data_IF_434783200365
#
_entry.id   IF_434783200365
#
_cell.length_a   1.000
_cell.length_b   1.000
_cell.length_c   1.000
_cell.angle_alpha   90.00
_cell.angle_beta   90.00
_cell.angle_gamma   90.00
#
_symmetry.space_group_name_H-M   'P 1'
#
loop_
_entity.id
_entity.type
_entity.pdbx_description
1 polymer ?
#
# COMPACT_ATOMS: atom_id res chain seq x y z
N UNK A 1 -46.88 10.42 -12.49
CA UNK A 1 -46.19 11.22 -11.67
C UNK A 1 -46.37 10.34 -10.30
N UNK A 2 -45.39 10.06 -9.35
CA UNK A 2 -45.79 9.26 -8.29
C UNK A 2 -45.05 10.70 -6.58
N UNK A 3 -46.07 10.17 -6.41
CA UNK A 3 -45.96 11.11 -4.78
C UNK A 3 -44.93 10.41 -3.95
N UNK A 4 -44.59 10.94 -2.76
CA UNK A 4 -43.50 10.68 -1.70
C UNK A 4 -44.09 9.69 -1.46
N UNK A 5 -44.07 8.81 -0.46
CA UNK A 5 -44.54 7.64 -0.16
C UNK A 5 -45.44 6.11 -0.61
N UNK A 6 -45.27 6.54 -2.07
CA UNK A 6 -45.71 5.26 -2.68
C UNK A 6 -44.74 4.36 -3.45
N UNK A 7 -44.84 3.05 -2.94
CA UNK A 7 -44.34 1.91 -3.23
C UNK A 7 -44.62 2.04 -5.05
N UNK A 8 -43.38 1.60 -5.94
CA UNK A 8 -43.72 1.68 -7.21
C UNK A 8 -42.37 0.49 -7.43
N UNK A 9 -43.31 -0.35 -8.61
CA UNK A 9 -42.91 -1.14 -9.39
C UNK A 9 -41.91 -1.03 -9.86
N UNK A 10 -40.07 -2.24 -9.87
CA UNK A 10 -39.21 -1.79 -10.25
C UNK A 10 -39.29 -2.10 -11.97
N UNK A 11 -38.86 -1.38 -12.50
CA UNK A 11 -38.56 -0.54 -13.88
C UNK A 11 -39.95 0.49 -14.08
N UNK A 12 -40.95 1.13 -13.54
CA UNK A 12 -41.71 1.90 -13.70
C UNK A 12 -41.02 3.30 -13.71
N UNK A 13 -41.68 3.90 -14.56
CA UNK A 13 -41.10 5.48 -14.93
C UNK A 13 -41.31 6.47 -13.91
N UNK A 14 -40.66 7.09 -12.55
CA UNK A 14 -40.78 7.87 -11.75
C UNK A 14 -40.66 9.14 -12.46
N UNK A 15 -39.52 9.71 -13.34
CA UNK A 15 -39.77 11.15 -13.82
C UNK A 15 -39.60 11.41 -15.32
N UNK A 16 -40.16 12.17 -15.70
CA UNK A 16 -39.89 12.56 -16.92
C UNK A 16 -39.25 14.11 -17.34
N UNK A 17 -38.61 14.23 -17.59
CA UNK A 17 -37.66 15.51 -17.94
C UNK A 17 -38.02 15.69 -19.30
N UNK A 18 -39.01 17.23 -19.50
CA UNK A 18 -38.77 17.78 -21.22
C UNK A 18 -39.58 18.93 -21.43
N UNK A 19 -39.54 19.49 -22.19
CA UNK A 19 -40.73 20.58 -22.12
C UNK A 19 -42.06 20.67 -22.44
N UNK A 20 -42.41 21.49 -20.84
CA UNK A 20 -43.91 21.22 -20.85
C UNK A 20 -45.05 21.37 -21.80
N UNK A 21 -44.46 21.86 -22.70
CA UNK A 21 -45.34 22.16 -24.35
C UNK A 21 -45.29 21.25 -24.95
N UNK A 22 -44.31 19.96 -25.35
CA UNK A 22 -44.22 19.42 -26.19
C UNK A 22 -45.58 18.30 -25.90
N UNK A 23 -46.02 18.16 -26.99
CA UNK A 23 -47.27 17.27 -27.41
C UNK A 23 -46.74 16.02 -27.21
N UNK A 24 -47.38 14.64 -26.30
CA UNK A 24 -46.45 13.54 -26.14
C UNK A 24 -46.94 12.19 -27.47
N UNK A 25 -45.49 11.96 -28.01
CA UNK A 25 -45.35 11.35 -29.33
C UNK A 25 -45.99 9.78 -28.85
N UNK A 26 -46.71 9.24 -29.80
CA UNK A 26 -46.87 8.08 -29.59
C UNK A 26 -45.61 7.01 -29.72
N UNK A 27 -45.88 5.94 -28.92
CA UNK A 27 -44.92 4.95 -28.81
C UNK A 27 -44.52 4.56 -30.08
N UNK A 28 -43.95 4.29 -30.48
CA UNK A 28 -43.34 3.69 -32.23
C UNK A 28 -43.09 2.15 -31.49
N UNK A 29 -44.10 1.13 -32.42
CA UNK A 29 -43.64 -0.40 -32.15
C UNK A 29 -41.65 -0.57 -32.48
N UNK A 30 -41.49 -1.49 -31.33
CA UNK A 30 -40.06 -1.95 -31.71
C UNK A 30 -39.96 -3.08 -32.90
N UNK A 31 -39.20 -3.11 -34.03
CA UNK A 31 -39.04 -4.36 -34.89
C UNK A 31 -38.65 -5.54 -34.11
N UNK A 32 -39.73 -6.43 -34.67
CA UNK A 32 -39.57 -8.09 -33.85
C UNK A 32 -38.33 -8.22 -34.51
N UNK A 33 -37.56 -8.88 -33.77
CA UNK A 33 -36.56 -9.87 -34.21
C UNK A 33 -36.86 -11.50 -34.60
N UNK A 34 -36.59 -11.37 -35.78
CA UNK A 34 -36.55 -13.15 -36.40
C UNK A 34 -36.59 -14.04 -35.70
N UNK A 35 -37.81 -14.93 -35.50
CA UNK A 35 -37.90 -16.16 -34.58
C UNK A 35 -37.10 -17.12 -35.35
N UNK A 36 -35.77 -17.83 -34.89
CA UNK A 36 -35.12 -18.91 -35.86
C UNK A 36 -35.44 -19.69 -35.15
N UNK A 37 -35.80 -20.93 -35.79
CA UNK A 37 -36.41 -22.51 -34.82
C UNK A 37 -35.32 -23.18 -34.85
N UNK A 38 -34.84 -23.74 -33.74
CA UNK A 38 -33.80 -24.23 -33.35
C UNK A 38 -34.12 -25.31 -32.28
N UNK A 39 -34.20 -26.92 -33.30
CA UNK A 39 -34.50 -28.00 -32.56
C UNK A 39 -34.27 -28.44 -31.67
N UNK A 40 -34.63 -28.94 -30.36
CA UNK A 40 -34.77 -29.34 -28.79
C UNK A 40 -33.94 -30.94 -29.18
N UNK A 41 -32.43 -30.53 -29.11
CA UNK A 41 -31.65 -32.30 -28.97
C UNK A 41 -31.29 -32.10 -27.19
N UNK A 42 -32.02 -33.13 -26.62
CA UNK A 42 -31.70 -33.77 -25.08
C UNK A 42 -30.61 -33.67 -24.89
N UNK A 43 -29.76 -32.59 -24.39
CA UNK A 43 -28.58 -32.87 -23.51
C UNK A 43 -28.67 -34.08 -22.52
N UNK A 44 -28.25 -35.04 -22.25
CA UNK A 44 -27.89 -35.97 -21.02
C UNK A 44 -28.09 -35.73 -19.74
N UNK A 45 -28.40 -35.95 -19.30
CA UNK A 45 -28.25 -35.90 -17.38
C UNK A 45 -27.43 -35.94 -17.33
N UNK A 46 -27.08 -34.99 -16.78
CA UNK A 46 -25.31 -35.36 -15.91
C UNK A 46 -25.33 -35.38 -14.36
N UNK A 47 -25.40 -36.68 -14.03
CA UNK A 47 -25.35 -37.36 -12.24
C UNK A 47 -24.42 -36.53 -12.10
N UNK A 48 -24.66 -35.95 -10.50
CA UNK A 48 -24.09 -35.57 -9.54
C UNK A 48 -22.90 -36.30 -9.17
N UNK A 49 -21.57 -35.76 -9.20
CA UNK A 49 -20.31 -36.76 -8.57
C UNK A 49 -20.36 -37.50 -6.87
N UNK A 50 -20.91 -38.24 -7.12
CA UNK A 50 -20.54 -39.19 -5.86
C UNK A 50 -19.70 -39.06 -4.99
N UNK A 51 -19.64 -38.53 -3.62
CA UNK A 51 -18.73 -38.67 -2.89
C UNK A 51 -17.82 -39.20 -2.27
N UNK A 52 -16.55 -39.33 -3.20
CA UNK A 52 -15.30 -40.05 -3.07
C UNK A 52 -15.29 -40.11 -1.47
N UNK A 53 -15.33 -41.28 -0.78
CA UNK A 53 -14.53 -41.55 0.45
C UNK A 53 -13.49 -41.41 0.50
N UNK A 54 -13.20 -40.64 1.42
CA UNK A 54 -11.27 -40.40 2.09
C UNK A 54 -10.99 -41.97 2.20
N UNK A 55 -10.07 -42.19 1.90
CA UNK A 55 -9.26 -42.93 2.32
C UNK A 55 -8.94 -42.84 3.97
N UNK A 56 -9.17 -43.95 4.73
CA UNK A 56 -8.79 -44.48 5.99
C UNK A 56 -7.56 -44.32 6.08
N UNK A 57 -7.07 -43.14 6.58
CA UNK A 57 -5.58 -42.79 7.48
C UNK A 57 -4.92 -44.11 7.72
N UNK A 58 -3.85 -44.88 7.58
CA UNK A 58 -3.41 -45.74 7.35
C UNK A 58 -2.62 -45.47 8.87
N UNK A 59 -3.11 -46.47 9.98
CA UNK A 59 -2.84 -46.67 11.23
C UNK A 59 -1.51 -46.92 10.98
N UNK A 60 -0.28 -46.27 11.42
CA UNK A 60 1.00 -47.19 11.23
C UNK A 60 0.82 -47.65 12.56
N UNK A 61 1.26 -48.78 13.00
CA UNK A 61 1.23 -49.69 14.44
C UNK A 61 2.96 -48.82 14.40
N UNK A 62 2.58 -48.02 16.05
CA UNK A 62 3.39 -47.70 16.56
C UNK A 62 3.69 -48.66 17.65
N UNK A 63 5.28 -49.35 17.42
CA UNK A 63 5.29 -50.36 18.47
C UNK A 63 5.86 -49.79 19.56
N UNK A 64 4.85 -50.00 20.87
CA UNK A 64 5.42 -49.82 21.85
C UNK A 64 6.80 -50.66 22.50
N UNK A 65 7.32 -49.14 22.53
CA UNK A 65 8.84 -49.94 23.56
C UNK A 65 9.52 -48.21 23.39
N UNK A 66 9.12 -47.45 24.15
CA UNK A 66 9.90 -46.58 24.44
C UNK A 66 9.08 -45.52 25.50
N UNK A 67 9.23 -45.11 26.84
CA UNK A 67 7.97 -44.10 27.38
C UNK A 67 8.79 -42.99 27.09
N UNK A 68 8.62 -42.33 26.02
CA UNK A 68 9.35 -40.66 25.90
C UNK A 68 7.81 -39.87 25.09
N UNK A 69 7.84 -39.15 25.69
CA UNK A 69 6.29 -38.01 25.51
C UNK A 69 6.62 -37.79 23.59
N UNK A 70 5.32 -38.16 23.21
CA UNK A 70 5.96 -37.47 22.02
C UNK A 70 6.09 -36.11 20.79
N UNK A 71 7.25 -35.84 20.61
CA UNK A 71 7.92 -34.37 20.19
C UNK A 71 8.39 -34.25 19.15
N UNK A 72 8.24 -33.04 18.60
CA UNK A 72 8.96 -33.01 17.10
C UNK A 72 10.45 -32.77 16.98
N UNK A 73 10.67 -32.81 16.02
CA UNK A 73 12.33 -33.59 15.98
C UNK A 73 13.16 -32.22 16.24
N UNK A 74 12.30 -31.12 16.09
CA UNK A 74 13.45 -29.59 16.57
C UNK A 74 13.41 -29.29 18.16
N UNK A 75 12.40 -29.87 18.85
CA UNK A 75 12.75 -30.24 20.44
C UNK A 75 12.99 -31.16 20.79
N UNK A 76 13.29 -32.51 19.78
CA UNK A 76 14.32 -32.91 20.47
C UNK A 76 15.68 -32.80 20.62
N UNK A 77 16.04 -32.34 19.39
CA UNK A 77 17.40 -31.72 18.69
C UNK A 77 17.47 -30.65 19.82
N UNK A 78 16.87 -29.70 20.44
CA UNK A 78 17.26 -28.72 21.46
C UNK A 78 17.26 -29.10 22.97
N UNK A 79 16.81 -30.06 23.10
CA UNK A 79 16.32 -31.27 24.31
C UNK A 79 18.34 -31.77 24.32
N UNK A 80 18.41 -32.24 23.29
CA UNK A 80 20.18 -32.90 23.47
C UNK A 80 20.83 -32.11 23.45
N UNK A 81 20.79 -30.89 22.23
CA UNK A 81 21.39 -29.03 23.01
C UNK A 81 21.71 -29.22 24.32
N UNK A 82 20.84 -29.22 25.04
CA UNK A 82 20.54 -28.61 26.37
C UNK A 82 20.88 -29.50 27.10
N UNK A 83 20.94 -30.77 27.14
CA UNK A 83 21.25 -31.85 28.32
C UNK A 83 19.84 -32.17 28.71
N UNK A 84 18.58 -31.76 28.52
CA UNK A 84 17.62 -31.50 29.47
C UNK A 84 17.13 -33.43 28.90
N UNK A 85 16.48 -33.97 30.07
CA UNK A 85 16.01 -35.39 29.38
C UNK A 85 14.05 -35.13 29.54
N UNK A 86 13.74 -35.38 28.39
CA UNK A 86 12.32 -34.51 28.03
C UNK A 86 10.97 -35.76 28.96
N UNK A 87 11.92 -36.91 29.51
CA UNK A 87 10.89 -37.39 30.25
C UNK A 87 10.64 -36.76 31.56
N UNK A 88 11.37 -35.94 31.88
CA UNK A 88 10.97 -34.91 33.15
C UNK A 88 10.82 -33.37 32.90
N UNK A 89 9.88 -33.38 31.65
CA UNK A 89 9.53 -32.10 30.82
C UNK A 89 7.96 -32.01 30.99
N UNK A 90 7.32 -31.23 31.71
CA UNK A 90 5.81 -31.25 31.77
C UNK A 90 5.58 -30.02 30.53
N UNK A 91 4.92 -30.79 29.68
CA UNK A 91 4.41 -30.45 28.09
C UNK A 91 3.30 -29.35 28.40
N UNK A 92 3.43 -27.94 27.91
CA UNK A 92 2.40 -27.45 28.00
C UNK A 92 1.68 -26.95 27.06
N UNK A 93 1.60 -27.67 25.92
CA UNK A 93 1.06 -27.47 24.47
C UNK A 93 -0.40 -27.98 25.15
N UNK A 94 -1.08 -28.29 23.54
CA UNK A 94 -2.37 -28.98 23.64
C UNK A 94 -2.07 -30.73 23.65
N UNK A 95 -3.09 -30.87 24.34
CA UNK A 95 -3.00 -32.63 24.53
C UNK A 95 -1.77 -33.19 25.13
N UNK A 96 -0.47 -32.46 26.23
CA UNK A 96 0.15 -32.32 27.18
C UNK A 96 1.34 -32.87 25.99
N UNK A 97 1.63 -31.79 24.74
CA UNK A 97 2.85 -31.99 23.98
C UNK A 97 4.12 -30.93 24.34
N UNK A 98 5.27 -31.48 24.83
CA UNK A 98 6.22 -30.55 25.25
C UNK A 98 6.37 -29.40 23.63
N UNK A 99 6.74 -28.50 23.97
CA UNK A 99 7.25 -26.97 23.40
C UNK A 99 8.94 -26.75 23.66
N UNK A 100 9.01 -26.04 22.43
CA UNK A 100 10.55 -25.47 22.80
C UNK A 100 10.75 -24.45 23.96
N UNK A 101 9.84 -23.75 24.21
CA UNK A 101 9.57 -23.15 26.04
C UNK A 101 9.61 -23.68 26.78
N UNK A 102 9.16 -25.06 27.01
CA UNK A 102 9.31 -26.04 28.12
C UNK A 102 10.72 -26.93 28.43
N UNK A 103 11.26 -26.87 27.25
CA UNK A 103 12.84 -27.76 27.17
C UNK A 103 13.53 -26.41 27.69
N UNK A 104 13.36 -25.09 27.07
CA UNK A 104 14.03 -24.11 27.52
C UNK A 104 14.40 -23.81 29.08
N UNK A 105 13.21 -23.91 29.78
CA UNK A 105 12.52 -23.56 30.61
C UNK A 105 13.03 -24.87 31.89
N UNK A 106 13.27 -25.88 31.36
CA UNK A 106 13.72 -27.13 32.06
C UNK A 106 15.66 -26.69 32.10
N UNK A 107 16.13 -26.30 30.94
CA UNK A 107 17.03 -26.54 31.29
C UNK A 107 17.72 -25.07 31.73
N UNK A 108 17.07 -24.01 32.34
CA UNK A 108 17.07 -23.02 33.10
C UNK A 108 17.36 -23.43 34.89
N UNK A 109 16.05 -24.48 34.88
CA UNK A 109 16.24 -24.94 36.38
C UNK A 109 17.03 -25.95 36.46
N UNK A 110 18.03 -26.43 35.99
CA UNK A 110 19.65 -27.24 36.10
C UNK A 110 20.61 -26.31 36.88
N UNK A 111 20.54 -25.26 36.93
CA UNK A 111 21.87 -24.36 37.39
C UNK A 111 21.36 -24.00 39.05
N UNK A 112 20.43 -24.46 40.04
CA UNK A 112 20.18 -23.85 41.37
C UNK A 112 20.21 -24.69 42.17
N UNK A 113 21.05 -25.37 42.84
CA UNK A 113 21.16 -25.85 43.78
C UNK A 113 22.27 -25.35 44.83
N UNK A 114 21.62 -25.16 46.22
CA UNK A 114 22.25 -24.69 47.20
C UNK A 114 22.55 -23.07 47.62
N UNK A 115 21.95 -22.55 48.41
CA UNK A 115 22.25 -21.64 49.67
C UNK A 115 20.57 -21.20 50.16
N UNK A 116 21.74 -20.69 51.66
CA UNK A 116 20.56 -21.48 52.77
C UNK A 116 19.47 -20.24 52.98
N UNK A 117 18.22 -20.95 53.76
CA UNK A 117 17.42 -19.72 54.21
C UNK A 117 17.55 -18.57 55.08
N UNK A 118 16.89 -17.89 54.42
CA UNK A 118 16.82 -16.43 55.12
C UNK A 118 15.47 -15.89 55.27
N UNK A 119 14.56 -15.51 56.13
CA UNK A 119 14.02 -14.41 56.26
C UNK A 119 12.61 -14.22 55.62
N UNK A 120 11.45 -14.21 56.08
CA UNK A 120 9.96 -13.66 55.80
C UNK A 120 10.39 -12.50 55.44
N UNK A 121 10.10 -11.72 54.78
CA UNK A 121 9.76 -10.58 53.99
C UNK A 121 8.07 -10.24 53.43
N UNK A 122 7.77 -9.23 54.33
CA UNK A 122 5.91 -9.07 54.22
C UNK A 122 5.40 -9.15 52.37
N UNK A 123 4.34 -10.01 52.38
CA UNK A 123 3.65 -10.10 50.61
C UNK A 123 3.60 -8.50 50.19
N UNK A 124 4.60 -7.99 48.97
CA UNK A 124 4.09 -7.19 48.27
C UNK A 124 2.64 -7.00 47.74
N UNK A 125 1.94 -6.03 47.71
CA UNK A 125 0.85 -5.84 46.98
C UNK A 125 0.65 -6.24 45.28
N UNK A 126 -0.18 -7.16 44.70
CA UNK A 126 -0.07 -7.52 43.48
C UNK A 126 0.20 -6.32 42.84
N UNK A 127 1.38 -5.96 42.03
CA UNK A 127 2.03 -4.92 41.46
C UNK A 127 0.72 -5.61 39.74
N UNK A 128 -0.32 -4.55 40.00
CA UNK A 128 -1.60 -4.48 38.84
C UNK A 128 -0.14 -4.31 37.76
N UNK A 129 -0.30 -5.23 36.78
CA UNK A 129 0.70 -5.56 35.56
C UNK A 129 -0.49 -4.73 34.52
N UNK A 130 0.44 -3.57 34.23
CA UNK A 130 -0.25 -2.41 33.43
C UNK A 130 -0.37 -2.57 32.42
N UNK A 131 -1.49 -3.15 31.28
CA UNK A 131 -1.18 -3.88 30.14
C UNK A 131 -0.61 -3.06 29.45
N UNK A 132 0.68 -3.39 28.29
CA UNK A 132 1.53 -2.61 27.70
C UNK A 132 0.21 -2.18 26.51
N UNK A 133 -0.14 -0.93 26.39
CA UNK A 133 -0.93 -0.84 25.63
C UNK A 133 -0.39 -0.43 24.18
N UNK A 134 0.93 -0.54 24.06
CA UNK A 134 2.21 0.26 23.01
C UNK A 134 3.75 -0.28 23.37
N UNK A 135 4.04 -0.84 21.96
CA UNK A 135 5.56 -0.75 22.50
C UNK A 135 6.33 0.50 21.87
N UNK A 136 5.52 1.18 21.16
CA UNK A 136 5.83 2.61 20.84
C UNK A 136 6.11 3.53 22.11
N UNK A 137 6.80 4.14 22.49
CA UNK A 137 6.67 5.38 23.68
C UNK A 137 6.28 6.43 22.93
N UNK A 138 5.55 6.85 24.15
CA UNK A 138 4.73 8.27 23.38
C UNK A 138 5.72 9.19 24.01
N UNK A 139 6.26 10.46 22.53
CA UNK A 139 6.74 11.55 22.30
C UNK A 139 6.31 12.54 23.60
N UNK A 140 7.13 12.48 24.94
CA UNK A 140 6.49 13.24 25.60
C UNK A 140 6.01 14.87 25.14
N UNK A 141 6.74 15.31 24.34
CA UNK A 141 6.29 16.30 23.55
C UNK A 141 4.65 16.61 23.36
N UNK A 142 4.34 15.50 22.43
CA UNK A 142 3.08 15.18 22.02
C UNK A 142 2.17 14.93 23.12
N UNK A 143 2.78 14.05 24.27
CA UNK A 143 1.52 13.65 25.17
C UNK A 143 1.38 15.37 26.18
N UNK A 144 1.69 16.31 26.09
CA UNK A 144 2.00 17.48 26.81
C UNK A 144 0.78 18.30 25.91
N UNK A 145 0.56 18.06 24.46
CA UNK A 145 -0.88 18.77 23.67
C UNK A 145 -1.67 18.08 24.15
N UNK A 146 -1.94 16.92 24.84
CA UNK A 146 -3.45 16.43 25.49
C UNK A 146 -4.19 17.43 26.37
N UNK A 147 -5.41 17.67 25.87
CA UNK A 147 -6.21 18.59 26.79
C UNK A 147 -5.87 19.86 26.69
N UNK A 148 -4.78 20.58 25.55
CA UNK A 148 -4.93 22.14 25.40
C UNK A 148 -5.39 22.49 24.43
N UNK A 149 -5.31 23.69 24.28
CA UNK A 149 -5.92 24.60 22.76
C UNK A 149 -4.78 25.50 22.44
N UNK A 150 -4.63 25.32 21.02
CA UNK A 150 -3.55 25.85 21.08
C UNK A 150 -3.46 26.55 19.40
N UNK A 151 -3.13 27.81 19.63
CA UNK A 151 -3.13 28.40 17.39
C UNK A 151 -2.51 27.38 16.46
N UNK A 152 -3.13 27.20 16.15
CA UNK A 152 -2.38 26.71 14.08
C UNK A 152 -1.25 27.47 14.04
N UNK A 153 -0.27 26.78 13.41
CA UNK A 153 1.08 27.58 12.34
C UNK A 153 0.61 27.73 11.60
N UNK A 154 1.29 28.87 10.50
CA UNK A 154 0.96 29.44 9.57
C UNK A 154 0.94 28.51 8.48
N UNK A 155 1.61 27.22 8.62
CA UNK A 155 2.02 26.41 7.24
C UNK A 155 0.72 25.53 7.36
N UNK A 156 0.18 25.12 8.86
CA UNK A 156 -1.21 24.83 8.31
C UNK A 156 -2.42 25.30 8.46
N UNK A 157 -2.07 26.51 8.33
CA UNK A 157 -3.08 27.72 8.49
C UNK A 157 -3.49 27.95 6.63
N UNK A 158 -2.21 27.81 5.89
CA UNK A 158 -1.89 27.88 4.58
C UNK A 158 -2.19 26.15 3.78
N UNK A 159 -2.15 25.37 4.76
CA UNK A 159 -2.32 23.73 4.19
C UNK A 159 -3.72 23.64 4.48
N UNK A 160 -4.49 24.10 5.23
CA UNK A 160 -5.90 23.73 5.48
C UNK A 160 -6.54 24.71 4.28
N UNK A 161 -6.23 26.04 4.26
CA UNK A 161 -6.89 26.96 2.84
C UNK A 161 -6.75 25.72 1.76
N UNK A 162 -5.57 25.68 1.28
CA UNK A 162 -5.11 24.73 0.24
C UNK A 162 -6.04 23.57 -0.50
N UNK A 163 -5.68 23.06 0.77
CA UNK A 163 -6.42 21.18 0.76
C UNK A 163 -8.53 21.44 0.52
N UNK A 164 -8.51 22.54 1.18
CA UNK A 164 -10.25 22.75 0.78
C UNK A 164 -10.33 23.19 -0.24
N UNK A 165 -9.46 24.36 -0.89
CA UNK A 165 -9.81 24.65 -2.45
C UNK A 165 -9.81 23.88 -3.19
N UNK A 166 -8.98 22.90 -2.99
CA UNK A 166 -8.44 21.75 -4.14
C UNK A 166 -9.85 21.14 -4.43
N UNK A 167 -10.44 20.37 -2.88
CA UNK A 167 -11.62 19.87 -2.91
C UNK A 167 -12.80 20.47 -3.55
N UNK A 168 -13.10 21.72 -3.12
CA UNK A 168 -13.80 22.61 -3.80
C UNK A 168 -14.24 22.48 -5.30
N UNK A 169 -12.77 22.67 -5.36
CA UNK A 169 -12.62 23.31 -7.33
C UNK A 169 -12.15 22.35 -7.78
N UNK A 170 -12.20 20.65 -7.58
CA UNK A 170 -11.69 19.42 -8.38
C UNK A 170 -12.22 18.31 -7.83
N UNK A 171 -12.86 17.69 -9.39
CA UNK A 171 -13.15 16.54 -9.13
C UNK A 171 -12.48 15.72 -8.96
N UNK A 172 -12.14 15.41 -7.71
CA UNK A 172 -11.03 14.04 -7.25
C UNK A 172 -11.55 12.92 -7.33
N UNK A 173 -10.91 12.23 -8.20
CA UNK A 173 -11.03 10.69 -8.13
C UNK A 173 -9.62 9.65 -7.79
N UNK A 174 -9.44 8.89 -7.33
CA UNK A 174 -8.59 7.54 -7.17
C UNK A 174 -8.77 6.95 -7.62
N UNK A 175 -7.77 6.45 -8.49
CA UNK A 175 -7.06 5.17 -9.18
C UNK A 175 -6.19 4.25 -8.76
N UNK A 176 -5.93 2.88 -8.75
CA UNK A 176 -5.06 2.32 -8.08
C UNK A 176 -4.61 1.46 -8.70
N UNK A 177 -3.31 1.61 -8.66
CA UNK A 177 -2.44 0.31 -9.58
C UNK A 177 -1.84 -0.68 -8.20
N UNK A 178 -1.41 -1.74 -8.42
CA UNK A 178 -0.85 -2.65 -8.07
C UNK A 178 0.41 -3.10 -9.16
N UNK A 179 1.73 -3.03 -8.60
CA UNK A 179 3.19 -3.23 -8.96
C UNK A 179 4.31 -3.85 -8.76
N UNK A 180 4.49 -4.49 -9.30
CA UNK A 180 5.79 -5.87 -8.68
C UNK A 180 7.32 -5.21 -8.55
N UNK A 181 7.48 -4.88 -7.24
CA UNK A 181 9.17 -3.72 -7.56
C UNK A 181 9.90 -4.84 -7.11
N UNK A 182 9.78 -6.31 -6.90
CA UNK A 182 10.67 -7.40 -6.64
C UNK A 182 12.15 -6.70 -7.52
N UNK A 183 11.95 -6.77 -9.14
CA UNK A 183 13.13 -6.43 -9.96
C UNK A 183 13.91 -5.04 -9.48
N UNK A 184 13.21 -4.12 -9.17
CA UNK A 184 13.70 -2.97 -8.74
C UNK A 184 14.55 -3.04 -7.48
N UNK A 185 14.06 -4.04 -6.14
CA UNK A 185 14.33 -4.01 -5.33
C UNK A 185 15.75 -4.78 -5.02
N UNK A 186 15.75 -5.70 -5.80
CA UNK A 186 17.34 -6.63 -6.53
C UNK A 186 18.40 -6.02 -7.01
N UNK A 187 17.80 -5.17 -8.14
CA UNK A 187 18.72 -3.99 -8.75
C UNK A 187 19.54 -3.15 -7.61
N UNK A 188 18.57 -2.43 -6.79
CA UNK A 188 19.00 -1.31 -5.61
C UNK A 188 19.55 -2.14 -4.66
N UNK A 189 19.49 -3.24 -4.14
CA UNK A 189 19.89 -3.93 -3.76
C UNK A 189 21.36 -4.37 -4.18
N UNK A 190 21.39 -4.90 -5.46
CA UNK A 190 22.85 -4.71 -6.01
C UNK A 190 24.00 -3.76 -6.07
N UNK A 191 23.07 -2.67 -6.21
CA UNK A 191 24.28 -1.25 -6.80
C UNK A 191 24.14 -0.43 -5.59
N UNK A 192 23.45 -0.58 -4.78
CA UNK A 192 23.26 0.68 -3.30
C UNK A 192 24.82 1.00 -3.10
N UNK A 193 25.67 0.03 -2.21
CA UNK A 193 26.88 0.44 -2.10
C UNK A 193 27.86 1.41 -3.27
N UNK A 194 27.82 0.54 -4.32
CA UNK A 194 28.49 1.56 -5.58
C UNK A 194 27.64 2.97 -5.99
N UNK A 195 26.48 3.39 -5.53
CA UNK A 195 25.70 4.62 -6.16
C UNK A 195 25.62 5.21 -4.99
N UNK A 196 26.05 4.80 -3.51
CA UNK A 196 26.09 5.72 -2.38
C UNK A 196 27.88 6.04 -2.36
N UNK A 197 28.89 5.68 -3.12
CA UNK A 197 30.31 5.57 -2.84
C UNK A 197 30.39 6.58 -4.54
N UNK A 198 29.67 6.52 -5.25
CA UNK A 198 29.91 7.15 -6.66
C UNK A 198 29.32 8.70 -6.53
N UNK A 199 28.21 9.14 -5.70
CA UNK A 199 27.26 10.17 -5.72
C UNK A 199 27.04 10.73 -4.58
N UNK A 200 27.40 9.84 -3.64
CA UNK A 200 27.18 10.76 -2.14
C UNK A 200 25.64 10.74 -1.53
N UNK A 201 24.61 10.01 -2.38
CA UNK A 201 23.04 9.80 -1.58
C UNK A 201 23.12 8.63 -1.79
N UNK A 202 22.18 8.15 -0.43
CA UNK A 202 21.17 6.80 -0.90
C UNK A 202 20.36 6.64 -2.09
N UNK A 203 21.02 5.28 -2.59
CA UNK A 203 19.99 4.87 -3.72
C UNK A 203 18.91 4.32 -2.97
N UNK A 204 16.90 5.12 -2.66
CA UNK A 204 15.88 4.49 -2.55
C UNK A 204 15.23 4.26 -3.27
N UNK A 205 14.08 4.08 -2.89
CA UNK A 205 12.83 3.61 -4.17
C UNK A 205 12.73 4.55 -5.12
N UNK A 206 12.62 5.97 -3.96
CA UNK A 206 11.75 7.24 -4.65
C UNK A 206 12.58 7.80 -5.73
N UNK A 207 13.73 7.60 -6.24
CA UNK A 207 14.01 7.92 -7.54
C UNK A 207 13.61 7.20 -8.86
N UNK A 208 12.75 5.59 -8.91
CA UNK A 208 12.55 4.78 -9.93
C UNK A 208 11.26 5.43 -10.04
N UNK A 209 10.53 5.83 -8.52
CA UNK A 209 9.15 5.77 -9.04
C UNK A 209 9.30 7.01 -9.57
N UNK A 210 9.87 8.23 -9.06
CA UNK A 210 10.23 9.68 -9.66
C UNK A 210 10.51 9.67 -11.34
N UNK A 211 11.61 8.69 -11.62
CA UNK A 211 12.10 8.49 -12.92
C UNK A 211 10.90 7.93 -14.07
N UNK A 212 9.93 7.18 -13.38
CA UNK A 212 9.51 6.68 -13.97
C UNK A 212 8.06 7.07 -14.41
N UNK A 213 7.36 8.23 -13.52
CA UNK A 213 6.59 8.83 -13.13
C UNK A 213 6.66 10.23 -14.82
N UNK A 214 7.72 10.23 -14.60
CA UNK A 214 8.15 11.58 -15.90
C UNK A 214 8.21 11.07 -16.52
N UNK A 215 8.82 10.59 -16.94
CA UNK A 215 8.69 9.46 -18.21
C UNK A 215 7.37 9.36 -18.83
N UNK A 216 6.44 9.17 -18.07
CA UNK A 216 5.17 8.82 -18.15
C UNK A 216 4.12 10.20 -18.83
N UNK A 217 4.83 10.91 -17.51
CA UNK A 217 4.03 12.49 -17.66
C UNK A 217 4.54 12.93 -19.08
N UNK A 218 5.82 12.98 -19.99
CA UNK A 218 5.99 12.89 -21.16
C UNK A 218 4.99 12.37 -22.27
N UNK A 219 4.98 11.50 -22.02
CA UNK A 219 4.31 10.68 -22.79
C UNK A 219 2.25 10.87 -22.67
N UNK A 220 2.00 11.07 -21.71
CA UNK A 220 1.04 11.29 -21.45
C UNK A 220 0.57 12.81 -21.15
N UNK A 221 0.69 13.66 -21.65
CA UNK A 221 0.47 15.27 -21.47
C UNK A 221 -0.78 15.84 -20.76
N UNK A 222 -1.90 14.71 -20.80
CA UNK A 222 -2.98 15.04 -20.59
C UNK A 222 -2.96 15.17 -18.49
N UNK A 223 -2.18 14.01 -18.21
CA UNK A 223 -2.10 14.03 -17.12
C UNK A 223 -0.62 14.85 -16.32
N UNK A 224 -0.10 15.82 -17.41
CA UNK A 224 0.98 16.90 -16.80
C UNK A 224 0.08 18.23 -17.34
N UNK A 225 -1.11 18.42 -17.04
CA UNK A 225 -1.43 19.81 -17.29
C UNK A 225 -2.48 20.45 -16.00
N UNK A 226 -2.94 21.65 -16.53
CA UNK A 226 -4.23 22.25 -15.25
C UNK A 226 -5.01 22.80 -15.91
N UNK A 227 -6.36 22.75 -15.21
CA UNK A 227 -7.42 23.17 -15.94
C UNK A 227 -7.67 25.07 -15.19
N UNK A 228 -8.20 25.41 -16.25
CA UNK A 228 -8.58 27.25 -15.93
C UNK A 228 -10.20 27.12 -15.97
N UNK A 229 -10.96 27.14 -14.76
CA UNK A 229 -12.69 27.27 -14.90
C UNK A 229 -12.89 27.86 -15.91
N UNK A 230 -12.99 29.17 -15.29
CA UNK A 230 -13.30 30.63 -15.20
C UNK A 230 -13.13 30.80 -17.65
N UNK A 231 -11.98 30.38 -17.96
CA UNK A 231 -11.52 31.18 -19.34
C UNK A 231 -12.02 29.67 -19.85
N UNK A 232 -12.28 28.55 -19.17
CA UNK A 232 -12.82 27.12 -19.92
C UNK A 232 -11.39 26.35 -20.47
N UNK A 233 -10.03 26.63 -20.18
CA UNK A 233 -8.70 26.70 -20.78
C UNK A 233 -8.23 25.32 -19.79
N UNK A 234 -7.54 24.41 -21.31
CA UNK A 234 -6.32 23.37 -20.81
C UNK A 234 -5.00 24.07 -21.05
N UNK A 235 -4.12 23.68 -19.62
CA UNK A 235 -2.46 23.93 -20.62
C UNK A 235 -1.72 22.73 -20.06
N UNK A 236 -1.59 22.60 -21.04
CA UNK A 236 -0.45 21.61 -21.17
C UNK A 236 1.08 21.83 -21.02
N UNK A 237 1.54 21.10 -19.86
CA UNK A 237 3.05 21.78 -19.68
C UNK A 237 4.23 20.87 -20.73
N UNK A 238 4.53 22.10 -21.24
CA UNK A 238 6.29 21.12 -21.67
C UNK A 238 7.15 20.61 -20.91
N UNK A 239 6.98 21.46 -19.74
CA UNK A 239 8.16 20.71 -18.61
C UNK A 239 7.26 19.69 -17.28
N UNK A 240 8.12 18.40 -17.16
CA UNK A 240 7.82 18.25 -15.76
C UNK A 240 8.52 19.09 -14.45
N UNK A 241 7.72 19.56 -13.95
CA UNK A 241 8.03 20.25 -12.77
C UNK A 241 7.51 19.28 -11.41
N UNK A 242 8.67 18.77 -10.84
CA UNK A 242 7.72 17.21 -9.99
C UNK A 242 7.94 18.18 -8.49
N UNK A 243 6.75 18.01 -8.06
CA UNK A 243 6.41 18.16 -6.28
C UNK A 243 7.07 17.27 -5.42
N UNK A 244 7.64 16.99 -4.93
CA UNK A 244 7.91 16.07 -4.03
C UNK A 244 7.04 16.09 -2.24
N UNK A 245 6.01 15.68 -1.69
CA UNK A 245 5.75 15.83 -0.46
C UNK A 245 6.88 15.28 0.92
N UNK A 246 6.81 16.04 1.14
CA UNK A 246 8.00 16.37 2.45
C UNK A 246 7.42 16.66 3.77
N UNK A 247 7.00 15.40 4.85
CA UNK A 247 6.97 16.18 5.99
C UNK A 247 8.50 16.64 6.95
N UNK A 248 7.74 17.70 7.43
CA UNK A 248 8.89 18.37 8.56
C UNK A 248 8.50 19.01 9.87
N UNK A 249 8.98 19.26 10.51
CA UNK A 249 8.87 20.13 12.03
C UNK A 249 7.64 21.01 12.07
N UNK A 250 7.33 22.18 10.45
CA UNK A 250 6.79 22.98 10.42
C UNK A 250 5.01 22.05 10.09
N UNK A 251 5.52 21.25 9.18
CA UNK A 251 3.79 20.46 8.50
C UNK A 251 4.45 20.13 7.28
N UNK A 252 3.45 19.60 6.40
CA UNK A 252 3.41 18.72 5.39
C UNK A 252 3.72 20.28 4.40
N UNK A 253 5.14 19.91 3.40
CA UNK A 253 5.80 20.85 2.13
C UNK A 253 5.66 20.37 1.02
N UNK A 254 5.63 20.38 0.01
CA UNK A 254 5.74 19.92 -1.51
C UNK A 254 6.58 20.93 -2.23
N UNK A 255 8.03 21.03 -2.15
CA UNK A 255 8.30 21.66 -2.85
C UNK A 255 8.99 20.94 -4.37
N UNK A 256 9.22 21.66 -5.78
CA UNK A 256 9.30 21.56 -6.89
C UNK A 256 10.67 21.49 -7.09
N UNK A 257 11.24 19.69 -7.74
CA UNK A 257 12.07 19.91 -8.88
C UNK A 257 11.81 20.30 -10.37
N UNK A 258 12.28 21.61 -10.73
CA UNK A 258 12.35 22.15 -11.89
C UNK A 258 12.68 21.24 -12.95
N UNK A 259 12.02 20.99 -14.72
CA UNK A 259 12.61 20.43 -15.39
C UNK A 259 13.17 19.11 -14.59
N UNK A 260 12.39 17.81 -14.61
CA UNK A 260 12.83 17.15 -13.81
C UNK A 260 13.00 15.47 -15.04
N UNK A 261 12.06 16.18 -16.52
CA UNK A 261 12.22 15.43 -17.39
C UNK A 261 13.89 15.46 -18.16
N UNK A 262 14.85 16.50 -18.04
CA UNK A 262 16.06 16.65 -18.16
C UNK A 262 17.02 15.67 -17.33
N UNK A 263 16.44 15.50 -16.31
CA UNK A 263 17.18 14.93 -15.11
C UNK A 263 17.78 13.43 -15.23
N UNK A 264 19.07 12.53 -15.28
CA UNK A 264 19.31 11.61 -14.77
C UNK A 264 18.44 10.94 -13.52
N UNK A 265 18.84 9.61 -13.56
CA UNK A 265 18.24 8.91 -12.14
C UNK A 265 19.17 9.14 -11.29
N UNK A 266 20.65 9.71 -10.94
CA UNK A 266 21.22 9.76 -9.98
C UNK A 266 20.94 11.53 -10.03
N UNK A 267 21.07 12.07 -10.66
CA UNK A 267 20.32 14.02 -10.49
C UNK A 267 19.15 14.23 -9.93
N UNK A 268 18.20 13.23 -9.88
CA UNK A 268 16.62 13.26 -9.35
C UNK A 268 16.94 12.33 -7.75
N UNK A 269 18.54 11.28 -7.81
CA UNK A 269 18.51 10.94 -6.48
C UNK A 269 19.01 12.18 -5.21
N UNK A 270 20.13 13.07 -6.08
CA UNK A 270 20.41 14.20 -5.14
C UNK A 270 19.38 14.81 -5.16
N UNK A 271 18.66 15.25 -5.93
CA UNK A 271 17.58 16.38 -6.19
C UNK A 271 16.94 16.51 -5.28
N UNK A 272 16.14 15.33 -5.14
CA UNK A 272 14.94 14.65 -4.07
C UNK A 272 15.75 14.92 -3.05
N UNK A 273 16.89 14.39 -2.62
CA UNK A 273 17.80 14.43 -1.55
C UNK A 273 17.78 16.40 -1.11
N UNK A 274 18.33 16.34 -1.64
CA UNK A 274 18.83 18.09 -1.08
C UNK A 274 17.39 18.68 -0.52
N UNK A 275 16.50 18.50 -1.61
CA UNK A 275 14.95 19.15 -1.58
C UNK A 275 14.62 19.09 -0.16
N UNK A 276 14.40 17.90 -0.09
CA UNK A 276 14.13 17.54 1.46
C UNK A 276 15.02 17.39 2.50
N UNK A 277 16.19 17.62 2.50
CA UNK A 277 17.13 18.11 3.55
C UNK A 277 16.70 19.83 3.69
N UNK A 278 16.48 20.70 2.67
CA UNK A 278 16.31 21.92 2.62
C UNK A 278 14.91 22.26 3.45
N UNK A 279 14.03 21.39 2.93
CA UNK A 279 12.55 21.29 3.48
C UNK A 279 12.89 21.22 5.01
N UNK A 280 13.16 20.24 5.13
CA UNK A 280 13.37 19.94 6.84
C UNK A 280 13.88 21.26 7.58
N UNK A 281 15.36 21.41 7.07
CA UNK A 281 16.19 22.76 7.78
C UNK A 281 15.36 24.15 7.57
N UNK A 282 13.88 24.35 7.18
CA UNK A 282 13.72 25.63 6.55
C UNK A 282 14.50 26.70 5.99
N UNK A 283 15.25 25.74 5.02
CA UNK A 283 15.94 26.38 3.68
C UNK A 283 15.36 26.54 2.11
N UNK A 284 13.90 26.58 2.25
CA UNK A 284 13.75 26.74 1.06
C UNK A 284 13.37 27.69 0.47
N UNK A 285 13.47 27.99 -0.51
CA UNK A 285 13.26 29.39 -1.39
C UNK A 285 11.85 29.76 -1.70
N UNK A 286 11.28 30.91 -2.12
CA UNK A 286 10.19 31.19 -2.99
C UNK A 286 9.97 29.94 -4.23
N UNK A 287 10.76 30.06 -5.18
CA UNK A 287 10.87 29.76 -6.28
C UNK A 287 10.45 27.48 -6.20
N UNK A 288 10.96 27.52 -4.96
CA UNK A 288 11.11 25.80 -4.38
C UNK A 288 9.64 25.55 -4.36
N UNK A 289 8.71 26.50 -4.26
CA UNK A 289 7.55 26.30 -4.11
C UNK A 289 6.28 26.79 -5.03
N UNK A 290 6.81 26.83 -5.51
CA UNK A 290 5.82 27.17 -7.20
C UNK A 290 6.16 26.61 -8.28
N UNK A 291 5.43 26.80 -9.40
CA UNK A 291 5.41 26.51 -10.54
C UNK A 291 5.87 24.66 -10.84
N UNK A 292 5.15 23.92 -9.66
CA UNK A 292 4.87 22.75 -9.45
C UNK A 292 3.83 22.37 -10.56
N UNK A 293 3.95 20.85 -11.48
CA UNK A 293 2.89 20.30 -12.48
C UNK A 293 2.43 19.10 -12.10
N UNK A 294 3.17 18.21 -11.10
CA UNK A 294 2.63 17.32 -10.76
C UNK A 294 3.29 16.90 -9.15
N UNK A 295 2.67 16.03 -8.65
CA UNK A 295 3.39 15.44 -7.28
C UNK A 295 3.20 14.17 -6.84
N UNK A 296 4.47 13.80 -6.22
CA UNK A 296 4.57 12.41 -5.33
C UNK A 296 4.47 12.45 -3.97
N UNK A 297 3.76 12.01 -3.31
CA UNK A 297 3.76 11.76 -1.66
C UNK A 297 4.29 10.21 -2.13
N UNK A 298 5.27 10.03 -0.46
CA UNK A 298 5.68 8.68 -0.38
C UNK A 298 4.90 8.84 1.07
N UNK A 299 3.68 7.56 1.51
CA UNK A 299 2.49 7.57 2.07
C UNK A 299 3.39 6.04 2.39
N UNK A 300 4.03 5.47 1.64
CA UNK A 300 4.46 3.68 2.51
C UNK A 300 5.93 4.14 3.60
N UNK A 301 6.41 5.77 3.90
CA UNK A 301 7.45 5.44 4.81
C UNK A 301 6.77 5.35 5.88
N UNK A 302 5.55 5.48 6.63
CA UNK A 302 5.16 5.40 7.77
C UNK A 302 4.18 3.96 7.84
N UNK A 303 4.31 3.45 7.00
CA UNK A 303 3.74 2.08 6.51
C UNK A 303 2.34 1.92 6.07
N UNK A 304 1.43 3.55 5.06
CA UNK A 304 0.33 2.98 4.94
C UNK A 304 0.66 2.61 3.39
N UNK A 305 -0.50 1.32 2.85
CA UNK A 305 -0.33 0.33 1.84
C UNK A 305 -0.80 1.48 1.07
N UNK A 306 -1.66 2.10 1.09
CA UNK A 306 -2.79 3.06 -0.30
C UNK A 306 -3.35 4.64 0.73
N UNK A 307 -3.22 5.32 -0.23
CA UNK A 307 -4.21 6.85 0.20
C UNK A 307 -5.09 7.43 -0.70
N UNK A 308 -5.78 8.37 -0.42
CA UNK A 308 -6.00 9.33 -1.70
C UNK A 308 -6.22 10.45 -1.22
N UNK A 309 -4.35 10.86 -1.74
CA UNK A 309 -3.89 12.02 -1.84
C UNK A 309 -4.84 13.29 -2.40
N UNK A 310 -5.01 14.59 -1.86
CA UNK A 310 -5.50 15.50 -2.39
C UNK A 310 -4.53 16.31 -3.13
N UNK A 311 -5.26 16.26 -4.29
CA UNK A 311 -4.70 17.50 -5.54
C UNK A 311 -3.88 18.85 -5.16
N UNK A 312 -2.64 19.29 -5.44
CA UNK A 312 -2.35 20.14 -5.43
C UNK A 312 -2.41 21.22 -6.76
N UNK A 313 -3.56 22.21 -6.16
CA UNK A 313 -3.79 23.11 -7.12
C UNK A 313 -2.51 23.81 -8.11
N UNK A 314 -2.69 23.99 -9.00
CA UNK A 314 -3.78 23.57 -10.27
C UNK A 314 -2.89 22.60 -11.15
N UNK A 315 -2.21 21.80 -10.15
CA UNK A 315 -2.15 20.25 -10.92
C UNK A 315 -3.08 19.38 -10.94
N UNK A 316 -3.08 18.55 -12.55
CA UNK A 316 -4.33 17.71 -12.56
C UNK A 316 -4.55 16.68 -11.86
N UNK A 317 -3.21 15.67 -11.70
CA UNK A 317 -3.23 14.56 -10.77
C UNK A 317 -1.92 14.82 -9.96
N UNK A 318 -1.71 13.74 -8.62
CA UNK A 318 -0.93 13.31 -7.44
C UNK A 318 -1.09 11.87 -7.49
N UNK A 319 0.54 11.36 -7.31
CA UNK A 319 0.69 10.05 -7.27
C UNK A 319 0.67 9.58 -5.97
N UNK A 320 0.69 8.84 -5.20
CA UNK A 320 1.23 8.01 -3.72
C UNK A 320 1.83 6.87 -4.19
N UNK A 321 2.92 6.66 -3.06
CA UNK A 321 3.69 5.68 -3.35
C UNK A 321 3.48 4.81 -1.81
N UNK A 322 3.14 3.70 -2.05
CA UNK A 322 2.69 2.86 -0.89
C UNK A 322 3.90 2.08 -0.55
N UNK A 323 3.30 1.25 0.83
CA UNK A 323 4.74 0.82 1.46
C UNK A 323 4.72 -1.07 0.48
N UNK A 324 6.47 -0.94 0.44
CA UNK A 324 6.61 -1.92 -0.68
C UNK A 324 6.75 -3.17 0.49
N UNK A 325 5.60 -4.34 0.35
CA UNK A 325 5.56 -4.98 1.43
C UNK A 325 5.32 -6.57 0.86
N UNK A 326 6.45 -7.54 1.29
CA UNK A 326 6.23 -9.19 0.71
C UNK A 326 4.75 -9.56 1.01
N UNK A 327 4.39 -10.04 -0.52
CA UNK A 327 2.94 -10.83 -0.77
C UNK A 327 3.10 -11.69 -1.41
N UNK A 328 2.52 -13.16 -1.13
CA UNK A 328 2.20 -14.47 -2.24
C UNK A 328 1.07 -13.61 -3.18
N UNK A 329 2.05 -14.17 -4.93
CA UNK A 329 0.91 -13.49 -5.75
C UNK A 329 1.42 -14.54 -6.73
N UNK A 330 0.05 -15.10 -7.86
CA UNK A 330 0.49 -15.76 -8.97
C UNK A 330 0.86 -15.23 -9.82
N UNK A 331 2.02 -15.91 -10.36
CA UNK A 331 2.85 -15.80 -11.17
C UNK A 331 2.70 -16.72 -12.64
N UNK A 332 2.47 -16.28 -13.71
CA UNK A 332 2.08 -17.26 -14.83
C UNK A 332 4.16 -17.59 -15.76
N UNK A 333 3.90 -18.65 -15.37
CA UNK A 333 5.28 -18.66 -16.42
C UNK A 333 5.42 -20.02 -17.58
N UNK A 334 5.23 -20.00 -18.57
CA UNK A 334 5.19 -20.81 -19.42
C UNK A 334 3.80 -21.30 -19.72
N UNK A 335 2.98 -20.93 -19.43
CA UNK A 335 1.49 -21.44 -18.84
C UNK A 335 0.66 -22.17 -17.58
N UNK A 336 2.22 -21.73 -17.25
CA UNK A 336 1.99 -22.76 -15.82
C UNK A 336 1.78 -21.79 -14.25
N UNK A 337 0.33 -21.19 -13.60
CA UNK A 337 0.37 -20.77 -12.77
C UNK A 337 1.19 -21.58 -11.55
N UNK A 338 1.70 -20.58 -10.65
CA UNK A 338 2.62 -20.31 -9.52
C UNK A 338 2.60 -20.00 -8.82
N UNK A 339 2.18 -19.96 -7.06
CA UNK A 339 2.67 -18.90 -6.29
C UNK A 339 4.03 -18.67 -5.73
N UNK A 340 4.43 -17.25 -5.97
CA UNK A 340 5.66 -16.57 -5.45
C UNK A 340 5.99 -15.43 -4.26
N UNK A 341 6.53 -14.95 -3.75
CA UNK A 341 6.45 -14.54 -2.84
C UNK A 341 7.31 -12.96 -3.75
N UNK A 342 6.73 -11.87 -3.86
CA UNK A 342 7.07 -10.65 -4.67
C UNK A 342 7.09 -9.65 -3.26
N UNK A 343 7.89 -8.69 -4.28
CA UNK A 343 7.48 -7.06 -3.35
C UNK A 343 6.72 -6.39 -3.64
N UNK A 344 5.33 -6.20 -3.26
CA UNK A 344 4.30 -5.51 -3.91
C UNK A 344 4.16 -3.72 -3.53
N UNK A 345 3.88 -2.96 -4.19
CA UNK A 345 3.13 -1.86 -3.78
C UNK A 345 2.17 -1.34 -4.70
N UNK A 346 1.01 -0.45 -3.92
CA UNK A 346 0.14 -0.03 -4.38
C UNK A 346 0.47 1.33 -5.04
N UNK A 347 0.31 1.83 -6.16
CA UNK A 347 0.53 3.68 -6.70
C UNK A 347 -0.99 4.18 -6.87
N UNK A 348 -1.46 4.63 -5.57
CA UNK A 348 -2.87 5.39 -5.93
C UNK A 348 -2.75 6.44 -6.58
N UNK A 349 -3.53 6.83 -7.95
CA UNK A 349 -3.42 8.47 -8.67
C UNK A 349 -4.67 8.73 -8.26
N UNK A 350 -4.61 10.13 -7.59
CA UNK A 350 -5.75 11.27 -7.54
C UNK A 350 -5.56 12.28 -8.82
N UNK A 351 -6.49 12.10 -9.19
CA UNK A 351 -6.65 13.11 -10.91
C UNK A 351 -7.90 13.93 -10.61
N UNK A 352 -7.56 15.54 -11.42
CA UNK A 352 -8.78 16.00 -11.49
C UNK A 352 -10.00 15.33 -12.90
N UNK A 353 -11.06 14.50 -12.74
CA UNK A 353 -11.79 14.66 -13.34
C UNK A 353 -12.94 15.23 -14.53
N UNK A 354 -12.56 16.54 -13.63
CA UNK A 354 -12.89 17.86 -14.97
C UNK A 354 -11.94 17.51 -16.78
N UNK A 355 -10.76 16.84 -16.26
CA UNK A 355 -10.15 16.66 -17.40
C UNK A 355 -9.13 15.56 -17.55
N UNK A 356 -8.61 14.58 -16.82
CA UNK A 356 -8.87 13.14 -16.79
C UNK A 356 -9.60 12.50 -16.56
N UNK A 357 -9.45 11.37 -17.67
CA UNK A 357 -10.49 10.57 -17.62
C UNK A 357 -9.55 9.26 -17.36
N UNK A 358 -10.67 8.37 -16.59
CA UNK A 358 -10.52 7.03 -15.67
C UNK A 358 -9.83 6.01 -17.06
N UNK A 359 -9.63 6.40 -18.41
CA UNK A 359 -9.11 5.37 -19.25
C UNK A 359 -7.36 6.44 -19.40
N UNK A 360 -7.35 7.19 -19.59
CA UNK A 360 -6.10 8.17 -19.22
C UNK A 360 -5.16 7.63 -18.37
N UNK A 361 -5.99 8.03 -17.28
CA UNK A 361 -5.39 7.79 -15.62
C UNK A 361 -4.77 6.21 -15.76
N UNK A 362 -5.38 5.43 -15.94
CA UNK A 362 -4.58 4.19 -16.49
C UNK A 362 -3.98 3.36 -16.70
N UNK A 363 -4.10 4.18 -18.59
CA UNK A 363 -2.99 4.05 -19.85
C UNK A 363 -1.42 4.57 -18.67
N UNK A 364 -1.83 5.85 -18.39
CA UNK A 364 -0.70 6.44 -17.48
C UNK A 364 0.29 5.82 -16.36
N UNK A 365 -0.72 5.10 -15.16
CA UNK A 365 -0.16 4.07 -14.42
C UNK A 365 0.03 3.07 -15.19
N UNK A 366 -0.33 2.45 -16.16
CA UNK A 366 0.32 1.20 -16.98
C UNK A 366 1.66 1.49 -17.55
N UNK A 367 1.84 2.50 -18.27
CA UNK A 367 3.19 3.11 -18.54
C UNK A 367 4.16 2.71 -17.28
N UNK A 368 3.73 3.43 -16.05
CA UNK A 368 4.47 3.53 -14.79
C UNK A 368 4.82 1.55 -14.57
N UNK A 369 4.10 1.29 -14.25
CA UNK A 369 3.92 -0.12 -13.67
C UNK A 369 4.80 -0.97 -14.50
N UNK A 370 4.35 -0.56 -16.13
CA UNK A 370 5.42 -1.14 -16.92
C UNK A 370 7.18 -1.32 -16.64
N UNK A 371 6.95 0.08 -16.45
CA UNK A 371 8.91 0.71 -16.40
C UNK A 371 9.45 0.61 -15.15
N UNK A 372 8.22 0.22 -13.95
CA UNK A 372 8.82 -0.33 -13.01
C UNK A 372 9.06 -1.86 -12.59
N UNK A 373 7.98 -2.75 -13.06
CA UNK A 373 8.19 -4.18 -12.96
C UNK A 373 9.35 -4.80 -14.10
N UNK A 374 9.75 -3.97 -15.00
CA UNK A 374 10.33 -4.49 -16.14
C UNK A 374 12.11 -4.00 -15.65
N UNK A 375 12.07 -3.06 -14.50
CA UNK A 375 13.41 -3.11 -13.89
C UNK A 375 14.24 -2.27 -14.84
N UNK A 376 14.17 -1.93 -15.79
CA UNK A 376 14.80 -1.58 -16.88
C UNK A 376 15.85 -0.21 -16.79
N UNK A 377 16.93 -0.35 -15.34
CA UNK A 377 17.27 1.02 -14.95
C UNK A 377 18.97 1.07 -14.60
N UNK A 378 19.75 -0.24 -15.32
CA UNK A 378 20.91 -0.37 -15.02
C UNK A 378 21.56 0.81 -15.54
N UNK A 379 21.29 0.90 -16.81
CA UNK A 379 21.78 2.17 -18.04
C UNK A 379 21.13 3.58 -17.13
N UNK A 380 19.99 3.71 -16.48
CA UNK A 380 19.59 4.68 -15.35
C UNK A 380 20.82 5.06 -14.28
N UNK A 381 21.35 4.22 -14.15
CA UNK A 381 22.11 3.95 -12.54
C UNK A 381 23.46 4.95 -12.54
N UNK A 382 24.20 4.91 -14.08
CA UNK A 382 24.71 5.59 -14.64
C UNK A 382 26.55 5.10 -13.60
N UNK A 383 26.65 3.94 -13.25
CA UNK A 383 27.81 2.90 -12.25
C UNK A 383 28.33 2.18 -13.47
#
# INVERSE_FOLDING_TARGET
LHNEDNTVDVGAVIVRIGDPNAAPAAPTPAPAAPVAEEKVEVAPKVEAPKSVATPPAAQAKVNSNDDVPYVTPLVRKLADKHGVDLRTVTGTGVGGRIRKQDVLAAAGQGAAESAPAAAEVPAAAPATTASAVSTKRVDPAKAALRGTTQRVNRIREITAKKTLESLHTAAQLTQLHEVDMTNVAELRKANKAAFQAKYGVNLTYLPFFAKAAIEALVSHPNVNASYNAEKKEMTYHSQVNLGIAVDTPAGLLSPVIHNAQDMTLPELAQAITDIADRARNNKLKPADLSGGTFTITNIGSEGALSDTPILVPPQAAIMGTGAIVKRPVVISEHGVDAIAVRQMVYLPLTYDHQIVDGADAGRFLTTIRDRLETANFEGDLGL
#
